data_IF_903523879898
#
_entry.id   IF_903523879898
#
_cell.length_a   1.000
_cell.length_b   1.000
_cell.length_c   1.000
_cell.angle_alpha   90.00
_cell.angle_beta   90.00
_cell.angle_gamma   90.00
#
_symmetry.space_group_name_H-M   'P 1'
#
loop_
_entity.id
_entity.type
_entity.pdbx_description
1 polymer ?
#
# COMPACT_ATOMS: atom_id res chain seq x y z
N UNK A 1 -45.11 0.90 1.34
CA UNK A 1 -44.78 1.51 2.46
C UNK A 1 -43.01 1.49 2.18
N UNK A 2 -42.39 2.45 1.46
CA UNK A 2 -41.00 2.71 1.16
C UNK A 2 -39.95 2.18 2.03
N UNK A 3 -39.08 1.45 2.16
CA UNK A 3 -38.12 1.53 3.36
C UNK A 3 -36.91 2.31 2.50
N UNK A 4 -36.91 4.01 2.91
CA UNK A 4 -35.22 4.41 2.56
C UNK A 4 -34.54 3.81 2.93
N UNK A 5 -33.48 2.49 2.80
CA UNK A 5 -32.59 2.13 3.51
C UNK A 5 -31.53 3.15 3.78
N UNK A 6 -31.88 3.41 4.91
CA UNK A 6 -30.87 4.52 5.92
C UNK A 6 -29.31 4.55 5.79
N UNK A 7 -28.46 4.81 5.22
CA UNK A 7 -27.21 4.77 4.83
C UNK A 7 -26.74 4.70 6.67
N UNK A 8 -26.26 3.90 7.15
CA UNK A 8 -25.32 3.83 8.63
C UNK A 8 -24.65 5.36 8.33
N UNK A 9 -24.99 5.62 9.24
CA UNK A 9 -24.17 7.24 9.73
C UNK A 9 -22.68 6.77 9.29
N UNK A 10 -21.35 7.45 8.92
CA UNK A 10 -20.41 7.60 9.29
C UNK A 10 -19.71 7.25 10.17
N UNK A 11 -19.37 6.08 10.81
CA UNK A 11 -18.63 5.54 12.23
C UNK A 11 -17.14 6.35 12.14
N UNK A 12 -16.66 7.51 13.50
CA UNK A 12 -15.63 8.06 12.94
C UNK A 12 -14.39 7.48 13.01
N UNK A 13 -13.10 7.48 12.46
CA UNK A 13 -12.01 6.63 12.25
C UNK A 13 -11.53 6.10 13.80
N UNK A 14 -11.30 4.71 13.89
CA UNK A 14 -10.48 3.89 14.72
C UNK A 14 -8.93 4.30 14.44
N UNK A 15 -8.48 4.66 15.16
CA UNK A 15 -6.53 4.48 15.39
C UNK A 15 -6.13 3.19 15.38
N UNK A 16 -5.77 2.53 14.34
CA UNK A 16 -5.27 1.28 14.82
C UNK A 16 -3.59 1.72 15.36
N UNK A 17 -3.40 1.12 16.51
CA UNK A 17 -1.80 1.18 17.00
C UNK A 17 -1.20 0.36 16.96
N UNK A 18 0.25 0.47 16.83
CA UNK A 18 1.47 -0.57 16.64
C UNK A 18 1.55 -1.17 18.09
N UNK A 19 1.10 -2.64 17.64
CA UNK A 19 0.97 -3.43 18.94
C UNK A 19 1.67 -3.12 20.01
N UNK A 20 1.54 -3.35 21.60
CA UNK A 20 2.42 -3.38 22.00
C UNK A 20 2.91 -4.77 21.94
N UNK A 21 4.71 -4.41 22.28
CA UNK A 21 5.87 -5.98 21.68
C UNK A 21 5.35 -6.96 22.64
N UNK A 22 4.27 -7.44 23.80
CA UNK A 22 4.12 -8.76 24.14
C UNK A 22 3.21 -9.49 23.16
N UNK A 23 2.49 -9.47 21.88
CA UNK A 23 1.73 -10.45 21.09
C UNK A 23 1.85 -9.87 19.70
N UNK A 24 2.49 -10.77 18.61
CA UNK A 24 2.16 -10.68 17.93
C UNK A 24 1.23 -10.73 16.88
N UNK A 25 0.43 -11.28 17.74
CA UNK A 25 -0.85 -11.46 16.68
C UNK A 25 -2.48 -10.65 17.10
N UNK A 26 -1.59 -9.82 17.84
CA UNK A 26 -2.98 -8.55 17.48
C UNK A 26 -2.71 -6.87 17.55
N UNK A 27 -3.82 -6.22 17.72
CA UNK A 27 -3.29 -5.22 17.24
C UNK A 27 -4.57 -4.13 18.10
N UNK A 28 -4.08 -3.42 18.56
CA UNK A 28 -5.03 -2.21 19.40
C UNK A 28 -5.68 -1.33 18.68
N UNK A 29 -6.87 -1.10 19.00
CA UNK A 29 -7.91 0.20 17.98
C UNK A 29 -8.47 1.27 19.12
N UNK A 30 -8.07 3.10 18.58
CA UNK A 30 -8.49 3.58 19.36
C UNK A 30 -9.93 4.60 18.97
N UNK A 31 -10.60 4.81 19.55
CA UNK A 31 -11.79 5.71 19.09
C UNK A 31 -11.52 7.51 19.44
N UNK A 32 -11.09 8.31 19.00
CA UNK A 32 -11.04 9.86 19.19
C UNK A 32 -12.67 10.37 19.59
N UNK A 33 -13.03 9.60 19.17
CA UNK A 33 -14.52 10.46 19.12
C UNK A 33 -15.31 10.28 20.51
N UNK A 34 -15.14 8.64 21.12
CA UNK A 34 -15.66 8.24 22.95
C UNK A 34 -14.63 7.53 23.07
N UNK A 35 -13.05 7.58 22.85
CA UNK A 35 -12.40 7.51 24.24
C UNK A 35 -11.81 5.71 23.96
N UNK A 36 -13.18 5.02 23.40
CA UNK A 36 -12.69 3.86 23.45
C UNK A 36 -11.57 2.96 22.91
N UNK A 37 -11.17 1.88 23.49
CA UNK A 37 -10.68 1.11 22.86
C UNK A 37 -10.70 -0.49 22.43
N UNK A 38 -10.48 -1.16 22.01
CA UNK A 38 -10.72 -2.58 21.19
C UNK A 38 -8.79 -3.24 20.73
N UNK A 39 -8.79 -4.17 21.08
CA UNK A 39 -8.15 -4.99 20.50
C UNK A 39 -8.49 -6.48 19.46
N UNK A 40 -7.86 -6.65 18.78
CA UNK A 40 -8.47 -7.44 17.39
C UNK A 40 -7.37 -8.52 17.03
N UNK A 41 -7.96 -9.76 16.95
CA UNK A 41 -6.76 -10.28 16.88
C UNK A 41 -6.32 -9.90 15.07
N UNK A 42 -4.90 -10.44 14.63
CA UNK A 42 -4.74 -10.32 13.49
C UNK A 42 -4.27 -11.77 12.87
N UNK A 43 -5.11 -11.81 11.77
CA UNK A 43 -4.59 -13.06 11.04
C UNK A 43 -3.81 -13.23 10.56
N UNK A 44 -3.51 -14.62 10.31
CA UNK A 44 -1.98 -15.37 9.27
C UNK A 44 -2.26 -15.02 8.16
N UNK A 45 -1.44 -14.99 6.98
CA UNK A 45 -0.10 -15.11 7.40
C UNK A 45 0.12 -13.72 8.64
N UNK A 46 0.67 -13.68 9.84
CA UNK A 46 1.48 -12.83 10.76
C UNK A 46 1.63 -11.30 9.70
N UNK A 47 1.14 -10.04 10.11
CA UNK A 47 0.96 -8.88 9.39
C UNK A 47 2.07 -7.88 9.91
N UNK A 48 2.73 -8.20 11.17
CA UNK A 48 3.05 -7.41 12.04
C UNK A 48 4.56 -6.65 11.25
N UNK A 49 5.74 -7.60 10.59
CA UNK A 49 6.62 -7.61 9.94
C UNK A 49 6.23 -6.79 8.64
N UNK A 50 5.10 -7.10 8.01
CA UNK A 50 4.62 -5.95 6.73
C UNK A 50 4.93 -4.55 6.83
N UNK A 51 5.11 -4.13 5.66
CA UNK A 51 5.07 -2.25 6.01
C UNK A 51 3.68 -2.30 5.45
N UNK A 52 3.36 -1.33 5.71
CA UNK A 52 1.88 -0.34 6.11
C UNK A 52 2.03 1.00 5.17
N UNK A 53 1.30 0.71 3.76
CA UNK A 53 1.62 1.74 2.75
C UNK A 53 0.33 2.78 2.09
N UNK A 54 -1.18 2.26 3.04
CA UNK A 54 -1.62 3.31 3.38
C UNK A 54 -2.82 2.86 3.37
N UNK A 55 -3.83 3.07 3.65
CA UNK A 55 -5.24 2.47 4.15
C UNK A 55 -6.71 3.43 3.65
N UNK A 56 -7.34 2.94 3.11
CA UNK A 56 -8.99 3.42 2.56
C UNK A 56 -10.24 2.55 2.88
N UNK A 57 -11.46 2.67 3.31
CA UNK A 57 -12.66 1.85 3.46
C UNK A 57 -12.62 0.62 4.47
N UNK A 58 -11.57 0.76 5.22
CA UNK A 58 -11.33 0.12 6.47
C UNK A 58 -10.63 -0.84 6.71
N UNK A 59 -9.77 -0.93 4.69
CA UNK A 59 -8.62 -1.55 4.66
C UNK A 59 -7.15 -1.04 4.28
N UNK A 60 -5.88 -1.51 4.77
CA UNK A 60 -4.79 -1.77 4.67
C UNK A 60 -4.00 -2.07 3.65
N UNK A 61 -3.56 -1.14 2.88
CA UNK A 61 -2.42 -1.94 1.88
C UNK A 61 -0.83 -2.37 2.71
N UNK A 62 -0.68 -3.59 2.52
CA UNK A 62 0.69 -3.86 3.30
C UNK A 62 1.24 -4.42 2.28
N UNK A 63 2.80 -4.51 2.48
CA UNK A 63 3.69 -5.08 1.24
C UNK A 63 4.48 -6.12 2.43
N UNK A 64 4.73 -7.37 2.17
CA UNK A 64 5.72 -8.00 2.86
C UNK A 64 7.04 -7.80 2.67
N UNK A 65 8.50 -9.18 3.30
CA UNK A 65 9.63 -8.80 3.15
C UNK A 65 10.14 -9.32 1.38
N UNK A 66 8.88 -9.97 0.73
CA UNK A 66 9.19 -10.24 -0.59
C UNK A 66 8.45 -9.06 -1.32
N UNK A 67 8.08 -8.38 -1.06
CA UNK A 67 7.10 -7.13 -2.11
C UNK A 67 5.80 -7.66 -2.66
N UNK A 68 5.73 -8.83 -1.64
CA UNK A 68 4.24 -9.27 -2.23
C UNK A 68 2.93 -8.49 -1.32
N UNK A 69 2.00 -7.79 -2.31
CA UNK A 69 1.38 -6.78 -1.57
C UNK A 69 -0.18 -7.38 -1.02
N UNK A 70 -0.53 -7.19 0.17
CA UNK A 70 -2.14 -7.16 0.88
C UNK A 70 -2.78 -6.43 1.25
N UNK A 71 -3.85 -6.84 0.73
CA UNK A 71 -4.88 -6.16 1.34
C UNK A 71 -5.61 -6.62 2.87
N UNK A 72 -5.53 -5.77 3.69
CA UNK A 72 -6.06 -6.50 5.09
C UNK A 72 -6.50 -5.57 5.89
N UNK A 73 -8.34 -6.20 6.29
CA UNK A 73 -9.13 -5.29 7.21
C UNK A 73 -9.04 -6.17 8.65
N UNK A 74 -8.65 -5.12 9.62
CA UNK A 74 -8.48 -5.28 10.77
C UNK A 74 -9.87 -5.71 11.83
N UNK A 75 -10.94 -5.44 11.20
CA UNK A 75 -11.90 -5.03 12.03
C UNK A 75 -12.24 -6.92 11.35
N UNK A 76 -12.45 -7.54 10.21
CA UNK A 76 -12.87 -8.28 10.23
C UNK A 76 -12.06 -9.45 9.80
N UNK A 77 -10.62 -9.55 9.89
CA UNK A 77 -9.77 -10.35 10.10
C UNK A 77 -9.47 -10.72 8.45
N UNK A 78 -9.99 -9.93 7.19
CA UNK A 78 -10.01 -10.43 6.28
C UNK A 78 -8.31 -10.13 5.83
N UNK A 79 -7.71 -10.97 4.55
CA UNK A 79 -6.66 -10.82 3.59
C UNK A 79 -7.06 -10.97 2.18
N UNK A 80 -6.51 -10.13 1.62
CA UNK A 80 -6.96 -10.75 0.24
C UNK A 80 -5.42 -10.10 -0.61
N UNK A 81 -4.62 -11.32 -1.36
CA UNK A 81 -3.79 -11.12 -2.61
C UNK A 81 -3.50 -9.93 -3.53
N UNK A 82 -2.33 -8.95 -3.74
CA UNK A 82 -2.13 -8.15 -4.89
C UNK A 82 -1.30 -8.74 -5.33
N UNK A 83 -1.33 -8.00 -6.61
CA UNK A 83 0.10 -8.70 -7.63
C UNK A 83 0.91 -8.10 -6.91
N UNK A 84 2.42 -8.60 -6.77
CA UNK A 84 3.82 -8.26 -6.47
C UNK A 84 3.64 -7.52 -6.86
N UNK A 85 4.81 -5.87 -6.62
CA UNK A 85 5.67 -5.09 -7.18
C UNK A 85 6.20 -5.50 -8.42
N UNK A 86 6.62 -6.72 -8.36
CA UNK A 86 7.48 -7.01 -9.68
C UNK A 86 6.38 -7.24 -10.75
N UNK A 87 5.19 -7.16 -10.64
CA UNK A 87 4.56 -7.14 -11.48
C UNK A 87 4.48 -5.83 -12.54
N UNK A 88 5.20 -5.00 -12.20
CA UNK A 88 4.82 -3.62 -13.00
C UNK A 88 5.98 -3.62 -13.56
N UNK A 89 6.91 -4.48 -13.47
CA UNK A 89 7.92 -4.59 -14.64
C UNK A 89 9.66 -3.50 -14.35
N UNK A 90 9.26 -2.40 -13.10
CA UNK A 90 10.12 -1.67 -12.64
C UNK A 90 10.59 -2.22 -11.55
N UNK A 91 10.62 -3.63 -11.33
CA UNK A 91 11.34 -4.03 -10.13
C UNK A 91 11.83 -5.63 -10.39
N UNK A 92 12.54 -5.76 -10.09
CA UNK A 92 13.35 -7.41 -10.18
C UNK A 92 14.00 -7.80 -8.80
N UNK A 93 13.16 -8.68 -8.99
CA UNK A 93 13.87 -10.33 -7.98
C UNK A 93 15.50 -10.48 -7.92
N UNK A 94 16.54 -10.00 -7.11
CA UNK A 94 17.62 -10.46 -7.02
C UNK A 94 17.49 -12.45 -6.82
N UNK A 95 18.52 -13.07 -7.03
CA UNK A 95 18.77 -14.46 -7.08
C UNK A 95 18.17 -14.57 -5.31
N UNK A 96 17.30 -15.81 -6.00
CA UNK A 96 16.93 -16.32 -4.27
C UNK A 96 17.80 -17.37 -3.46
N UNK A 97 17.54 -17.38 -2.18
CA UNK A 97 18.38 -17.62 -1.09
C UNK A 97 18.16 -19.22 -1.09
N UNK A 98 18.83 -20.27 -0.71
CA UNK A 98 18.46 -21.78 -0.63
C UNK A 98 17.16 -21.77 0.23
N UNK A 99 16.81 -21.20 0.89
CA UNK A 99 15.03 -21.08 1.59
C UNK A 99 14.10 -20.57 0.78
N UNK A 100 14.88 -20.17 -0.63
CA UNK A 100 13.18 -19.48 -1.43
C UNK A 100 13.00 -17.88 -1.52
N UNK A 101 13.97 -17.38 -0.21
CA UNK A 101 13.79 -15.67 -0.13
C UNK A 101 14.43 -15.37 -1.35
N UNK A 102 13.77 -13.77 -1.97
CA UNK A 102 14.72 -12.80 -2.50
C UNK A 102 15.90 -12.48 -1.87
N UNK A 103 17.14 -12.34 -2.05
CA UNK A 103 17.76 -11.66 -1.45
C UNK A 103 17.96 -10.13 -1.85
N UNK A 104 17.00 -9.64 -2.36
CA UNK A 104 16.87 -8.12 -2.65
C UNK A 104 16.07 -7.75 -3.97
N UNK A 105 15.94 -6.73 -3.74
CA UNK A 105 15.43 -5.81 -5.26
C UNK A 105 16.25 -4.73 -5.60
N UNK A 106 15.64 -5.02 -7.21
CA UNK A 106 16.14 -3.88 -7.80
C UNK A 106 15.47 -3.17 -8.62
N UNK A 107 15.68 -1.53 -8.57
CA UNK A 107 14.50 -0.86 -9.47
C UNK A 107 15.20 -0.31 -10.59
N UNK A 108 14.78 -0.45 -11.79
CA UNK A 108 15.19 -0.27 -12.78
C UNK A 108 14.43 1.03 -13.58
N UNK A 109 15.62 2.02 -12.91
CA UNK A 109 15.20 3.20 -12.81
C UNK A 109 14.79 3.75 -14.62
N UNK A 110 15.64 3.22 -15.78
CA UNK A 110 15.32 3.61 -16.80
C UNK A 110 14.30 3.09 -17.54
N UNK A 111 13.96 1.86 -17.15
CA UNK A 111 12.51 1.55 -17.75
C UNK A 111 11.17 2.67 -16.96
N UNK A 112 11.20 2.84 -15.76
CA UNK A 112 10.69 3.51 -15.26
C UNK A 112 10.19 5.02 -15.48
N UNK A 113 11.78 5.68 -15.71
CA UNK A 113 11.83 7.00 -16.25
C UNK A 113 11.40 6.96 -17.81
N UNK A 114 11.76 6.03 -18.87
CA UNK A 114 11.50 6.13 -19.68
C UNK A 114 9.88 6.01 -20.22
N UNK A 115 9.35 5.22 -19.05
CA UNK A 115 8.02 5.32 -19.32
C UNK A 115 6.91 6.37 -18.67
N UNK A 116 7.63 6.83 -17.44
CA UNK A 116 6.84 8.12 -16.76
C UNK A 116 7.78 9.59 -16.82
N UNK A 117 8.62 9.77 -17.34
CA UNK A 117 9.40 10.94 -17.57
C UNK A 117 9.98 10.58 -18.84
N UNK A 118 9.71 10.56 -19.81
CA UNK A 118 10.95 10.51 -21.03
C UNK A 118 11.58 12.08 -21.55
N UNK A 119 10.97 13.31 -20.87
CA UNK A 119 12.14 13.84 -21.63
C UNK A 119 13.13 14.13 -20.22
N UNK A 120 13.21 13.88 -19.18
CA UNK A 120 14.39 14.35 -18.69
C UNK A 120 15.46 13.27 -18.42
N UNK A 121 16.65 13.51 -18.43
CA UNK A 121 18.09 12.32 -18.69
C UNK A 121 18.13 12.51 -16.92
N UNK A 122 17.63 11.76 -16.19
CA UNK A 122 18.79 11.71 -14.95
C UNK A 122 19.24 10.72 -14.94
N UNK A 123 20.58 10.28 -14.29
CA UNK A 123 21.01 9.35 -13.87
C UNK A 123 21.40 9.44 -12.45
N UNK A 124 20.30 8.42 -11.65
CA UNK A 124 19.94 8.41 -9.97
C UNK A 124 20.77 6.88 -9.70
N UNK A 125 20.96 6.46 -8.46
CA UNK A 125 21.40 5.22 -8.20
C UNK A 125 20.72 4.06 -8.13
N UNK A 126 21.05 2.73 -7.93
CA UNK A 126 20.46 1.78 -8.16
C UNK A 126 20.93 1.80 -6.35
N UNK A 127 19.15 1.40 -5.97
CA UNK A 127 18.98 1.36 -4.60
C UNK A 127 18.70 -0.08 -4.57
N UNK A 128 19.52 -0.50 -3.39
CA UNK A 128 18.57 -1.81 -2.21
C UNK A 128 17.06 -1.58 -1.48
N UNK A 129 16.55 -1.33 -1.42
CA UNK A 129 15.10 -1.26 -0.89
C UNK A 129 13.86 -1.08 -1.90
N UNK A 130 12.70 -1.67 -1.96
CA UNK A 130 11.30 -1.55 -2.54
C UNK A 130 10.86 -0.38 -1.94
N UNK A 131 11.03 -0.20 -0.81
CA UNK A 131 10.41 0.16 0.43
C UNK A 131 10.47 1.49 0.50
N UNK A 132 11.77 2.29 -0.58
CA UNK A 132 12.25 4.03 -0.09
C UNK A 132 10.94 4.56 -1.97
N UNK A 133 10.41 3.55 -2.20
CA UNK A 133 9.98 3.41 -3.56
C UNK A 133 8.56 3.62 -3.69
N UNK A 134 7.94 2.45 -2.47
CA UNK A 134 6.62 2.41 -2.45
C UNK A 134 6.59 3.53 -0.87
N UNK A 135 5.52 4.48 -1.62
CA UNK A 135 5.20 5.73 -0.91
C UNK A 135 3.69 5.73 0.06
N UNK A 136 2.78 5.30 -1.35
CA UNK A 136 1.27 4.87 -0.92
C UNK A 136 0.46 4.11 -1.28
N UNK A 137 -0.48 3.42 -1.20
CA UNK A 137 -1.37 2.84 -1.65
C UNK A 137 -2.82 2.77 -1.30
N UNK A 138 -3.57 2.50 -1.90
CA UNK A 138 -5.18 3.01 -1.36
C UNK A 138 -5.82 2.18 -2.14
N UNK A 139 -7.10 1.19 -1.86
CA UNK A 139 -8.04 0.71 -2.07
C UNK A 139 -9.49 1.80 -2.90
N UNK A 140 -9.63 2.06 -3.79
CA UNK A 140 -10.40 3.00 -4.33
C UNK A 140 -12.18 3.10 -4.01
N UNK A 141 -12.03 1.49 -3.34
CA UNK A 141 -13.41 0.80 -2.93
C UNK A 141 -13.44 -0.10 -1.94
N UNK A 142 -14.60 -0.26 -1.14
CA UNK A 142 -14.52 -1.70 -0.32
C UNK A 142 -14.22 -2.90 -1.42
N UNK A 143 -13.25 -3.63 -1.03
CA UNK A 143 -13.09 -4.55 -2.00
C UNK A 143 -14.15 -5.89 -0.83
N UNK A 144 -14.51 -5.60 -0.10
CA UNK A 144 -15.72 -6.92 0.75
C UNK A 144 -16.87 -7.52 -0.03
N UNK A 145 -17.31 -6.83 -1.41
CA UNK A 145 -18.30 -7.01 -1.74
C UNK A 145 -18.78 -7.31 -3.06
N UNK A 146 -17.42 -7.08 -3.97
CA UNK A 146 -17.15 -7.00 -5.95
C UNK A 146 -16.73 -8.39 -6.47
N UNK A 147 -15.21 -8.80 -5.44
CA UNK A 147 -14.31 -9.82 -6.00
C UNK A 147 -13.54 -9.23 -7.00
N UNK A 148 -13.68 -7.88 -7.72
CA UNK A 148 -13.05 -7.18 -7.94
C UNK A 148 -12.31 -6.03 -7.19
N UNK A 149 -11.21 -5.60 -6.71
CA UNK A 149 -10.37 -4.72 -6.28
C UNK A 149 -9.84 -3.89 -7.00
N UNK A 150 -9.94 -2.53 -6.96
CA UNK A 150 -8.74 -1.84 -7.43
C UNK A 150 -7.78 -0.49 -6.81
N UNK A 151 -6.64 -1.21 -6.39
CA UNK A 151 -5.74 -0.24 -5.46
C UNK A 151 -4.83 0.87 -6.81
N UNK A 152 -5.01 1.75 -5.95
CA UNK A 152 -4.03 3.12 -7.11
C UNK A 152 -2.77 2.89 -6.02
N UNK A 153 -1.74 2.66 -6.61
CA UNK A 153 -0.95 2.70 -5.84
C UNK A 153 0.62 4.26 -6.96
N UNK A 154 1.06 4.77 -5.50
CA UNK A 154 2.29 5.97 -5.69
C UNK A 154 3.80 5.33 -5.16
N UNK A 155 4.36 5.22 -6.70
CA UNK A 155 5.68 4.52 -6.46
C UNK A 155 6.82 5.02 -7.46
N UNK A 156 7.86 5.23 -6.99
CA UNK A 156 9.25 6.01 -8.13
C UNK A 156 10.04 6.63 -6.62
N UNK A 157 11.23 6.82 -7.24
CA UNK A 157 12.29 7.44 -6.39
C UNK A 157 11.70 8.74 -5.61
N UNK A 158 12.27 8.79 -4.39
CA UNK A 158 12.71 10.00 -4.06
C UNK A 158 12.94 11.19 -4.49
N UNK A 159 12.10 12.00 -5.40
CA UNK A 159 12.69 13.26 -5.80
C UNK A 159 12.50 13.95 -5.29
N UNK A 160 13.54 14.93 -4.56
CA UNK A 160 12.82 16.07 -3.46
C UNK A 160 12.29 17.15 -4.57
N UNK A 161 11.21 17.61 -4.84
CA UNK A 161 10.52 18.10 -5.17
C UNK A 161 10.52 19.75 -5.10
N UNK A 162 11.86 20.28 -5.31
CA UNK A 162 12.18 21.88 -5.17
C UNK A 162 11.43 22.57 -6.03
N UNK A 163 10.01 23.03 -5.20
CA UNK A 163 9.27 24.43 -6.18
C UNK A 163 10.12 25.59 -6.46
N UNK A 164 9.76 24.85 -8.05
CA UNK A 164 9.97 26.32 -8.68
C UNK A 164 8.89 26.48 -9.73
N UNK A 165 7.94 27.37 -8.99
CA UNK A 165 6.63 27.93 -9.79
C UNK A 165 7.46 28.52 -10.76
N UNK A 166 6.90 27.80 -12.14
CA UNK A 166 7.12 28.43 -13.50
C UNK A 166 5.69 28.15 -13.95
N UNK A 167 4.65 28.52 -14.53
CA UNK A 167 3.47 28.88 -14.97
C UNK A 167 3.58 28.14 -16.50
N UNK A 168 2.52 27.25 -16.17
CA UNK A 168 2.00 26.84 -17.65
C UNK A 168 2.70 25.35 -17.73
N UNK A 169 2.05 24.52 -17.10
CA UNK A 169 1.86 22.99 -17.15
C UNK A 169 1.16 22.03 -15.87
N UNK A 170 -0.17 21.34 -16.82
CA UNK A 170 -1.26 20.70 -15.82
C UNK A 170 -0.53 19.92 -15.79
N UNK A 171 -0.11 19.50 -14.25
CA UNK A 171 0.14 18.35 -13.76
C UNK A 171 -0.95 17.16 -14.33
N UNK A 172 -0.53 15.54 -14.96
CA UNK A 172 -0.90 14.57 -14.98
C UNK A 172 -0.40 13.75 -14.41
N UNK A 173 -0.85 13.38 -12.71
CA UNK A 173 -0.44 12.14 -11.97
C UNK A 173 -1.16 11.18 -12.51
N UNK A 174 -0.59 10.46 -13.17
CA UNK A 174 -0.93 9.27 -14.06
C UNK A 174 -1.27 8.17 -13.31
N UNK A 175 -2.51 8.06 -13.07
CA UNK A 175 -3.02 6.53 -11.96
C UNK A 175 -2.23 5.12 -12.42
N UNK A 176 -2.26 4.59 -11.73
CA UNK A 176 -1.73 3.14 -12.11
C UNK A 176 -2.92 2.66 -11.29
N UNK A 177 -3.89 1.96 -12.45
CA UNK A 177 -5.04 1.74 -12.17
C UNK A 177 -4.59 -0.24 -12.11
N UNK A 178 -4.19 -0.93 -10.78
CA UNK A 178 -4.35 -2.00 -11.15
C UNK A 178 -5.09 -2.66 -11.32
N UNK A 179 -5.81 -3.08 -12.99
CA UNK A 179 -6.95 -3.89 -13.02
C UNK A 179 -6.70 -5.03 -12.83
N UNK A 180 -7.21 -6.17 -12.02
CA UNK A 180 -7.17 -7.02 -11.74
C UNK A 180 -8.37 -7.49 -12.54
#
# INVERSE_FOLDING_TARGET
>A
MNTHGRRPRPEPPWLMLAGSTADPTTADFFSFHDGRSRTASLPEPAIQRRIWIGSAHGWVVTADEECALHLFNPVIGAQLPLPCITTTGFFQALPRTKSGKATGFLFHESSFLAVHWPDRAFKIHIGRMPLRFLRKAVPLRDPGGSGEYLVVMIHGPAITVRNTSTSGSTWQSRWMVILC
#
